data_IF_955040767681
#
_entry.id   IF_955040767681
#
_cell.length_a   1.000
_cell.length_b   1.000
_cell.length_c   1.000
_cell.angle_alpha   90.00
_cell.angle_beta   90.00
_cell.angle_gamma   90.00
#
_symmetry.space_group_name_H-M   'P 1'
#
loop_
_entity.id
_entity.type
_entity.pdbx_description
1 polymer ?
#
# COMPACT_ATOMS: atom_id res chain seq x y z
N UNK A 1 24.86 -11.95 -10.18
CA UNK A 1 24.63 -12.12 -8.83
C UNK A 1 24.41 -13.39 -8.91
N UNK A 2 24.96 -13.62 -7.57
CA UNK A 2 24.65 -15.09 -6.81
C UNK A 2 22.85 -14.83 -6.27
N UNK A 3 22.32 -16.33 -6.45
CA UNK A 3 20.87 -16.70 -5.98
C UNK A 3 21.24 -16.06 -4.88
N UNK A 4 21.63 -15.77 -4.18
CA UNK A 4 21.33 -15.06 -2.16
C UNK A 4 20.89 -13.53 -2.90
N UNK A 5 21.53 -12.44 -3.47
CA UNK A 5 21.69 -11.20 -3.85
C UNK A 5 20.34 -11.39 -4.54
N UNK A 6 20.05 -11.94 -5.38
CA UNK A 6 18.13 -11.63 -6.16
C UNK A 6 17.30 -12.09 -5.01
N UNK A 7 17.59 -13.11 -3.88
CA UNK A 7 16.38 -13.13 -2.96
C UNK A 7 16.27 -11.80 -1.90
N UNK A 8 17.49 -11.55 -1.69
CA UNK A 8 17.38 -10.35 -0.60
C UNK A 8 16.90 -9.19 -1.10
N UNK A 9 16.83 -8.73 -2.60
CA UNK A 9 16.23 -7.99 -3.42
C UNK A 9 14.72 -8.25 -3.35
N UNK A 10 14.35 -9.39 -3.79
CA UNK A 10 12.70 -9.66 -3.70
C UNK A 10 12.52 -9.40 -2.26
N UNK A 11 13.16 -9.96 -1.23
CA UNK A 11 12.34 -10.25 0.36
C UNK A 11 11.46 -8.82 0.25
N UNK A 12 11.96 -7.49 0.12
CA UNK A 12 11.28 -6.40 0.73
C UNK A 12 9.80 -6.23 -0.01
N UNK A 13 9.69 -6.55 -1.44
CA UNK A 13 8.62 -6.73 -2.44
C UNK A 13 7.84 -8.43 -1.81
N UNK A 14 7.86 -9.04 -1.46
CA UNK A 14 7.77 -10.20 -0.93
C UNK A 14 6.98 -10.02 0.54
N UNK A 15 7.40 -9.47 0.98
CA UNK A 15 6.95 -8.85 3.02
C UNK A 15 5.84 -7.40 1.99
N UNK A 16 6.40 -6.72 1.95
CA UNK A 16 5.20 -5.74 1.19
C UNK A 16 4.15 -6.27 0.90
N UNK A 17 4.44 -6.89 -0.51
CA UNK A 17 2.95 -7.76 -0.80
C UNK A 17 2.06 -8.60 0.43
N UNK A 18 2.74 -9.26 1.42
CA UNK A 18 2.16 -9.76 2.70
C UNK A 18 1.38 -8.46 3.40
N UNK A 19 2.30 -7.61 3.39
CA UNK A 19 1.31 -6.57 4.40
C UNK A 19 -0.04 -5.63 3.54
N UNK A 20 0.20 -5.69 2.33
CA UNK A 20 -1.11 -5.80 1.34
C UNK A 20 -1.81 -6.75 1.23
N UNK A 21 -1.95 -7.70 2.00
CA UNK A 21 -2.58 -8.78 1.76
C UNK A 21 -3.47 -9.21 3.32
N UNK A 22 -2.80 -8.54 4.01
CA UNK A 22 -2.76 -8.33 5.54
C UNK A 22 -4.35 -7.10 5.52
N UNK A 23 -3.64 -5.85 4.86
CA UNK A 23 -4.53 -5.15 5.20
C UNK A 23 -5.74 -5.65 3.83
N UNK A 24 -5.59 -6.27 3.38
CA UNK A 24 -7.13 -6.79 2.28
C UNK A 24 -7.59 -7.72 3.45
N UNK A 25 -7.68 -7.86 4.19
CA UNK A 25 -8.59 -9.21 4.96
C UNK A 25 -9.72 -8.20 5.83
N UNK A 26 -10.68 -8.93 6.23
CA UNK A 26 -11.82 -8.56 6.61
C UNK A 26 -12.07 -7.38 7.60
N UNK A 27 -10.57 -7.47 8.69
CA UNK A 27 -10.44 -6.85 9.87
C UNK A 27 -10.28 -5.19 9.27
N UNK A 28 -10.33 -4.99 8.20
CA UNK A 28 -9.50 -3.59 7.69
C UNK A 28 -10.66 -3.02 6.93
N UNK A 29 -11.80 -3.51 7.06
CA UNK A 29 -12.99 -2.93 6.43
C UNK A 29 -13.39 -1.52 6.99
N UNK A 30 -13.82 -0.82 6.16
CA UNK A 30 -14.38 0.72 6.26
C UNK A 30 -15.29 0.27 7.87
N UNK A 31 -15.93 -0.55 7.93
CA UNK A 31 -16.48 -0.27 9.63
C UNK A 31 -15.71 -0.30 10.54
N UNK A 32 -14.76 -1.33 10.60
CA UNK A 32 -13.36 -2.34 11.50
C UNK A 32 -12.34 -0.63 11.52
N UNK A 33 -12.13 0.01 10.84
CA UNK A 33 -10.83 0.92 10.68
C UNK A 33 -12.06 2.37 10.86
N UNK A 34 -13.03 2.37 11.22
CA UNK A 34 -13.93 3.99 11.27
C UNK A 34 -14.24 3.65 12.91
N UNK A 35 -14.47 2.10 13.26
CA UNK A 35 -14.55 2.02 14.65
C UNK A 35 -13.06 2.61 15.76
N UNK A 36 -12.06 3.27 15.09
CA UNK A 36 -11.02 3.90 15.52
C UNK A 36 -10.69 5.31 14.55
N UNK A 37 -10.52 5.28 14.11
CA UNK A 37 -10.88 6.51 12.87
C UNK A 37 -11.68 7.62 13.56
N UNK A 38 -13.04 7.19 13.49
CA UNK A 38 -13.83 8.38 13.35
C UNK A 38 -14.09 9.38 14.64
N UNK A 39 -13.26 8.29 16.00
CA UNK A 39 -13.05 9.14 17.15
C UNK A 39 -12.39 9.91 17.61
N UNK A 40 -11.24 9.61 16.44
CA UNK A 40 -9.70 10.11 16.80
C UNK A 40 -10.10 11.68 15.75
N UNK A 41 -10.66 11.60 14.76
CA UNK A 41 -11.10 12.60 13.53
C UNK A 41 -12.18 13.21 14.35
N UNK A 42 -13.24 12.90 16.19
CA UNK A 42 -14.27 13.75 15.82
C UNK A 42 -13.57 14.27 17.12
N UNK A 43 -12.31 14.25 17.80
CA UNK A 43 -11.24 14.77 18.66
C UNK A 43 -11.13 15.80 18.12
N UNK A 44 -10.05 15.88 17.30
CA UNK A 44 -9.17 16.48 16.20
C UNK A 44 -10.38 17.59 15.51
N UNK A 45 -11.57 17.80 15.20
CA UNK A 45 -12.25 18.63 14.40
C UNK A 45 -13.71 18.48 14.84
N UNK A 46 -13.68 18.80 16.21
CA UNK A 46 -14.96 18.70 16.73
C UNK A 46 -16.38 20.40 16.48
N UNK A 47 -16.18 20.48 15.77
CA UNK A 47 -16.59 21.68 14.64
C UNK A 47 -17.73 20.66 13.57
N UNK A 48 -16.67 19.72 13.18
CA UNK A 48 -17.34 18.73 11.71
C UNK A 48 -18.39 17.90 12.11
N UNK A 49 -19.20 17.69 11.10
CA UNK A 49 -20.62 16.91 11.08
C UNK A 49 -20.10 15.70 10.51
N UNK A 50 -20.98 14.54 11.51
CA UNK A 50 -20.50 13.28 11.22
C UNK A 50 -20.21 12.75 9.80
N UNK A 51 -21.24 13.27 8.77
CA UNK A 51 -21.03 13.54 7.25
C UNK A 51 -19.11 13.67 7.00
N UNK A 52 -19.08 14.75 7.55
CA UNK A 52 -17.00 15.10 6.89
C UNK A 52 -16.56 14.64 7.96
N UNK A 53 -16.99 14.08 8.89
CA UNK A 53 -15.72 12.92 9.62
C UNK A 53 -15.64 11.69 8.72
N UNK A 54 -16.98 10.94 8.31
CA UNK A 54 -16.75 9.76 7.29
C UNK A 54 -16.09 10.27 5.86
N UNK A 55 -16.46 11.28 5.27
CA UNK A 55 -15.76 11.67 4.06
C UNK A 55 -13.94 11.72 4.64
N UNK A 56 -13.26 12.42 5.28
CA UNK A 56 -12.39 12.21 5.52
C UNK A 56 -12.32 10.96 5.77
N UNK A 57 -12.43 10.01 6.60
CA UNK A 57 -12.50 8.50 6.78
C UNK A 57 -11.94 8.07 5.82
N UNK A 58 -13.25 8.07 4.84
CA UNK A 58 -12.91 7.61 3.25
C UNK A 58 -11.80 7.29 2.69
N UNK A 59 -11.62 9.22 2.68
CA UNK A 59 -9.79 9.88 1.83
C UNK A 59 -8.83 9.30 2.56
N UNK A 60 -8.57 9.20 4.01
CA UNK A 60 -7.48 8.26 4.86
C UNK A 60 -7.20 6.88 4.04
N UNK A 61 -8.76 6.09 4.04
CA UNK A 61 -8.57 4.96 3.04
C UNK A 61 -7.73 4.99 2.01
N UNK A 62 -8.03 5.64 1.59
CA UNK A 62 -7.95 6.06 -0.46
C UNK A 62 -6.47 6.21 0.10
N UNK A 63 -6.20 7.34 0.44
CA UNK A 63 -4.69 7.43 0.85
C UNK A 63 -3.80 6.62 1.17
N UNK A 64 -4.30 5.45 2.06
CA UNK A 64 -3.21 4.64 2.67
C UNK A 64 -3.18 3.69 1.60
N UNK A 65 -4.60 2.96 0.88
CA UNK A 65 -4.40 1.83 0.17
C UNK A 65 -3.34 2.55 -1.20
N UNK A 66 -3.44 4.07 -1.66
CA UNK A 66 -2.49 4.62 -2.84
C UNK A 66 -0.86 4.55 -2.49
N UNK A 67 -0.96 4.84 -1.27
CA UNK A 67 0.67 4.36 -0.27
C UNK A 67 1.23 2.83 -0.29
N UNK A 68 0.15 2.27 -0.41
CA UNK A 68 0.49 0.57 -0.17
C UNK A 68 1.72 0.69 -1.96
N UNK A 69 0.57 0.64 -2.97
CA UNK A 69 0.89 0.17 -3.99
C UNK A 69 2.06 1.22 -4.62
N UNK A 70 2.30 2.36 -4.17
CA UNK A 70 3.68 3.47 -4.04
C UNK A 70 4.94 2.80 -3.56
N UNK A 71 4.20 2.51 -2.61
CA UNK A 71 5.63 1.80 -2.05
C UNK A 71 5.95 0.25 -2.80
N UNK A 72 5.15 -0.54 -2.74
CA UNK A 72 5.29 -1.31 -3.71
C UNK A 72 5.63 -1.35 -5.22
N UNK A 73 5.29 -0.46 -5.60
CA UNK A 73 5.76 0.09 -6.75
C UNK A 73 7.06 0.65 -6.74
N UNK A 74 7.59 0.82 -5.76
CA UNK A 74 8.89 1.48 -5.72
C UNK A 74 10.27 0.83 -5.27
N UNK A 75 9.20 -0.45 -4.56
CA UNK A 75 10.22 -1.66 -3.82
C UNK A 75 10.66 -2.44 -5.42
N UNK A 76 9.28 -2.45 -6.11
CA UNK A 76 9.50 -3.38 -7.40
C UNK A 76 10.38 -2.64 -8.53
N UNK A 77 10.65 -1.31 -8.45
CA UNK A 77 11.31 -0.39 -9.07
C UNK A 77 12.84 -0.47 -8.59
N UNK A 78 13.25 -0.62 -7.32
CA UNK A 78 14.57 -0.70 -6.90
C UNK A 78 14.60 -2.43 -6.89
N UNK A 79 13.95 -3.67 -6.88
CA UNK A 79 14.59 -5.21 -7.22
C UNK A 79 14.73 -5.15 -8.92
N UNK A 80 13.67 -4.59 -9.74
CA UNK A 80 14.47 -4.89 -11.16
C UNK A 80 15.76 -4.01 -11.59
N UNK A 81 15.60 -2.45 -10.93
CA UNK A 81 16.84 -1.89 -12.11
C UNK A 81 18.52 -2.40 -11.07
N UNK A 82 18.42 -3.12 -9.92
CA UNK A 82 19.26 -3.55 -9.79
C UNK A 82 20.75 -4.83 -10.64
N UNK A 83 19.46 -5.17 -11.38
CA UNK A 83 20.01 -6.60 -12.40
C UNK A 83 20.02 -6.33 -13.75
N UNK A 84 19.21 -5.33 -14.38
CA UNK A 84 19.87 -5.18 -15.88
C UNK A 84 19.09 -3.56 -16.58
N UNK A 85 19.60 -3.37 -17.52
CA UNK A 85 18.64 -2.36 -18.54
C UNK A 85 17.75 -2.74 -18.79
N UNK A 86 16.55 -1.77 -18.78
CA UNK A 86 15.32 -2.08 -19.00
C UNK A 86 15.18 -2.55 -20.52
N UNK A 87 14.27 -3.73 -20.58
CA UNK A 87 14.00 -4.54 -22.06
C UNK A 87 12.59 -4.56 -22.58
N UNK A 88 12.42 -3.79 -23.25
CA UNK A 88 10.89 -3.10 -23.66
C UNK A 88 10.35 -4.49 -24.16
N UNK A 89 11.06 -5.48 -25.18
CA UNK A 89 10.40 -6.66 -25.12
C UNK A 89 9.72 -7.73 -24.19
N UNK A 90 9.97 -7.78 -22.65
CA UNK A 90 9.94 -8.07 -21.44
C UNK A 90 8.75 -7.53 -20.79
N UNK A 91 8.75 -6.14 -20.85
CA UNK A 91 7.17 -5.36 -21.18
C UNK A 91 6.32 -5.68 -21.93
N UNK A 92 6.26 -6.04 -23.09
CA UNK A 92 5.44 -6.06 -24.24
C UNK A 92 4.91 -7.36 -24.28
N UNK A 93 5.37 -8.48 -23.76
CA UNK A 93 4.89 -9.91 -23.42
C UNK A 93 4.64 -10.30 -22.00
N UNK A 94 4.34 -9.08 -21.38
CA UNK A 94 3.73 -9.21 -19.51
C UNK A 94 2.46 -9.28 -19.55
N UNK A 95 1.63 -8.74 -20.95
CA UNK A 95 0.49 -8.56 -20.84
C UNK A 95 -0.55 -9.49 -21.58
#
# INVERSE_FOLDING_TARGET
>A
MSRAEQLRRWLPVLAWGGVISLFSTGYFTGESTGKIILPILGTLFPSATHAELVAMHYFIRKLAHFTEYLVLSVLLYRALRAGRRWSFRAAATAV
#
